data_IF_977361981293
#
_entry.id   IF_977361981293
#
_cell.length_a   1.000
_cell.length_b   1.000
_cell.length_c   1.000
_cell.angle_alpha   90.00
_cell.angle_beta   90.00
_cell.angle_gamma   90.00
#
_symmetry.space_group_name_H-M   'P 1'
#
loop_
_entity.id
_entity.type
_entity.pdbx_description
1 polymer ?
#
# COMPACT_ATOMS: atom_id res chain seq x y z
N UNK A 1 4.73 -6.29 -22.60
CA UNK A 1 4.08 -7.13 -21.21
C UNK A 1 2.86 -5.99 -20.19
N UNK A 2 1.61 -6.66 -20.81
CA UNK A 2 0.79 -5.97 -20.02
C UNK A 2 0.88 -6.41 -18.46
N UNK A 3 1.40 -5.46 -17.71
CA UNK A 3 1.12 -5.10 -16.03
C UNK A 3 -0.53 -5.17 -15.77
N UNK A 4 -1.04 -6.46 -15.30
CA UNK A 4 -2.48 -6.60 -15.03
C UNK A 4 -2.51 -5.08 -13.67
N UNK A 5 -3.44 -4.40 -13.88
CA UNK A 5 -3.24 -3.14 -12.76
C UNK A 5 -4.10 -4.07 -11.35
N UNK A 6 -4.68 -4.88 -11.62
CA UNK A 6 -5.03 -6.13 -10.54
C UNK A 6 -3.42 -6.62 -10.00
N UNK A 7 -2.24 -7.17 -10.04
CA UNK A 7 -1.45 -7.23 -10.09
C UNK A 7 -0.42 -6.66 -9.28
N UNK A 8 -0.14 -4.74 -9.92
CA UNK A 8 0.71 -4.19 -9.56
C UNK A 8 -0.29 -3.63 -8.13
N UNK A 9 -1.92 -3.48 -8.32
CA UNK A 9 -2.46 -3.26 -6.69
C UNK A 9 -2.39 -4.39 -5.92
N UNK A 10 -2.00 -5.55 -6.27
CA UNK A 10 -1.54 -6.84 -4.76
C UNK A 10 -0.11 -5.93 -4.19
N UNK A 11 0.68 -5.92 -5.22
CA UNK A 11 1.67 -5.59 -4.84
C UNK A 11 1.92 -4.32 -3.87
N UNK A 12 1.63 -3.42 -4.51
CA UNK A 12 1.50 -2.63 -3.41
C UNK A 12 0.94 -2.44 -1.73
N UNK A 13 0.01 -3.32 -2.14
CA UNK A 13 -1.00 -3.38 -0.73
C UNK A 13 -0.08 -4.15 -0.25
N UNK A 14 0.66 -5.59 0.02
CA UNK A 14 1.51 -6.30 0.46
C UNK A 14 3.00 -5.53 1.22
N UNK A 15 3.08 -4.50 -0.11
CA UNK A 15 4.35 -3.60 0.40
C UNK A 15 4.21 -2.27 1.84
N UNK A 16 2.44 -1.63 1.44
CA UNK A 16 2.03 -1.11 2.35
C UNK A 16 1.69 -1.71 4.08
N UNK A 17 1.36 -3.61 4.30
CA UNK A 17 1.34 -4.33 4.58
C UNK A 17 2.71 -4.32 5.71
N UNK A 18 3.50 -4.36 4.78
CA UNK A 18 5.14 -4.76 5.40
C UNK A 18 5.64 -3.39 5.93
N UNK A 19 5.47 -2.00 5.16
CA UNK A 19 5.49 -0.87 6.20
C UNK A 19 5.26 -0.60 7.18
N UNK A 20 4.12 -1.03 7.45
CA UNK A 20 2.90 -0.74 8.60
C UNK A 20 3.57 -1.45 9.15
N UNK A 21 3.66 -2.62 8.94
CA UNK A 21 4.32 -4.16 10.34
C UNK A 21 5.89 -3.71 10.96
N UNK A 22 6.42 -2.91 9.93
CA UNK A 22 8.29 -2.15 9.94
C UNK A 22 7.71 -1.23 11.07
N UNK A 23 6.56 -0.51 10.54
CA UNK A 23 6.73 0.77 11.44
C UNK A 23 5.76 0.71 12.70
N UNK A 24 5.83 -0.44 13.18
CA UNK A 24 5.33 -0.72 14.44
C UNK A 24 6.10 -1.25 15.27
N UNK A 25 7.02 -2.15 14.89
CA UNK A 25 8.32 -2.71 15.02
C UNK A 25 9.46 -1.32 15.67
N UNK A 26 9.20 -0.25 14.38
CA UNK A 26 10.44 0.78 15.05
C UNK A 26 9.99 1.45 15.86
N UNK A 27 8.53 1.19 16.72
CA UNK A 27 7.88 2.25 17.50
C UNK A 27 8.26 2.20 19.05
N UNK A 28 9.51 1.23 19.28
CA UNK A 28 9.78 0.92 20.70
C UNK A 28 9.97 1.97 21.49
N UNK A 29 10.61 2.68 20.60
CA UNK A 29 11.27 4.08 21.28
C UNK A 29 10.23 5.14 20.98
N UNK A 30 8.76 5.00 20.87
CA UNK A 30 8.13 6.14 20.55
C UNK A 30 7.16 5.98 19.22
N UNK A 31 6.07 6.54 18.65
CA UNK A 31 5.38 6.83 17.39
C UNK A 31 5.50 8.11 17.06
N UNK A 32 6.69 8.75 17.82
CA UNK A 32 6.84 10.07 17.18
C UNK A 32 8.11 9.85 16.66
N UNK A 33 9.06 8.66 16.94
CA UNK A 33 10.37 8.27 16.23
C UNK A 33 10.32 8.63 14.83
N UNK A 34 11.58 9.66 14.35
CA UNK A 34 11.63 9.75 12.44
C UNK A 34 11.26 8.85 11.53
N UNK A 35 12.45 7.56 12.33
CA UNK A 35 12.00 6.43 11.30
C UNK A 35 10.74 5.92 11.45
N UNK A 36 10.11 6.10 12.35
CA UNK A 36 8.26 5.36 12.77
C UNK A 36 7.50 5.95 11.32
N UNK A 37 7.64 7.79 11.84
CA UNK A 37 6.87 8.73 11.09
C UNK A 37 7.66 8.61 9.43
N UNK A 38 8.46 8.30 8.70
CA UNK A 38 8.98 8.06 7.66
C UNK A 38 8.03 6.46 6.63
N UNK A 39 8.10 5.79 7.92
CA UNK A 39 7.19 4.56 7.59
C UNK A 39 6.16 4.22 7.62
N UNK A 40 5.43 5.42 8.14
CA UNK A 40 4.28 5.46 8.48
C UNK A 40 3.06 6.04 7.12
N UNK A 41 4.53 7.06 6.86
CA UNK A 41 4.20 7.98 5.47
C UNK A 41 4.48 7.28 4.29
N UNK A 42 5.86 6.05 4.26
CA UNK A 42 5.82 5.01 2.84
C UNK A 42 4.77 4.31 2.56
N UNK A 43 4.11 3.84 3.75
CA UNK A 43 3.01 2.52 4.23
C UNK A 43 1.89 3.50 3.34
N UNK A 44 1.44 4.52 3.52
CA UNK A 44 0.35 5.33 3.32
C UNK A 44 0.22 5.83 2.22
N UNK A 45 1.02 5.18 1.44
CA UNK A 45 1.33 5.84 -0.25
C UNK A 45 1.13 4.99 -0.80
N UNK A 46 1.49 3.68 -0.19
CA UNK A 46 1.41 2.23 -0.71
C UNK A 46 0.13 1.92 -0.90
N UNK A 47 -0.52 2.04 0.63
CA UNK A 47 -1.75 1.65 0.65
C UNK A 47 -2.65 2.20 -0.22
N UNK A 48 -2.53 3.81 -0.42
CA UNK A 48 -3.39 4.85 -1.44
C UNK A 48 -3.23 4.07 -2.64
N UNK A 49 -2.05 3.95 -3.31
CA UNK A 49 -1.89 3.59 -4.60
C UNK A 49 -2.67 1.88 -4.71
N UNK A 50 -2.32 1.34 -3.67
CA UNK A 50 -3.24 -0.04 -3.53
C UNK A 50 -4.84 0.29 -3.60
N UNK A 51 -5.33 1.00 -3.61
CA UNK A 51 -6.99 1.34 -3.03
C UNK A 51 -7.05 2.00 -4.63
N UNK A 52 -6.44 2.76 -5.02
CA UNK A 52 -6.75 3.27 -6.74
C UNK A 52 -6.46 2.18 -7.80
N UNK A 53 -5.75 1.38 -6.95
CA UNK A 53 -5.36 0.43 -8.34
C UNK A 53 -6.69 -0.92 -8.07
N UNK A 54 -7.45 -0.83 -7.26
CA UNK A 54 -8.54 -1.94 -6.84
C UNK A 54 -9.81 -1.51 -7.55
N UNK A 55 -9.86 0.21 -7.17
CA UNK A 55 -11.20 0.34 -7.89
C UNK A 55 -11.06 0.28 -9.43
N UNK A 56 -9.92 0.72 -9.74
CA UNK A 56 -9.42 0.82 -11.56
C UNK A 56 -9.78 -0.50 -11.67
N UNK A 57 -9.56 -1.32 -10.88
CA UNK A 57 -9.68 -3.31 -11.52
C UNK A 57 -11.35 -3.23 -11.38
N UNK A 58 -12.05 -2.98 -10.49
CA UNK A 58 -13.49 -3.18 -10.28
C UNK A 58 -13.96 -2.39 -11.55
N UNK A 59 -13.57 -0.98 -11.41
CA UNK A 59 -13.88 -0.41 -12.58
C UNK A 59 -14.26 -1.23 -13.81
N UNK A 60 -13.03 -1.71 -14.45
CA UNK A 60 -12.22 -2.68 -14.61
C UNK A 60 -13.52 -3.51 -15.82
N UNK A 61 -13.56 -4.64 -14.63
CA UNK A 61 -14.46 -5.88 -14.37
C UNK A 61 -16.00 -5.53 -14.47
N UNK A 62 -16.57 -4.64 -13.96
CA UNK A 62 -18.04 -4.30 -13.84
C UNK A 62 -18.39 -3.50 -15.48
N UNK A 63 -17.34 -2.77 -16.15
CA UNK A 63 -17.68 -2.42 -17.53
C UNK A 63 -17.25 -4.04 -18.85
N UNK A 64 -16.95 -5.36 -17.90
CA UNK A 64 -16.80 -5.86 -18.62
C UNK A 64 -17.97 -7.00 -18.29
N UNK A 65 -19.32 -6.75 -18.08
CA UNK A 65 -20.20 -7.45 -17.59
C UNK A 65 -21.23 -6.19 -18.36
#
# INVERSE_FOLDING_TARGET
MRTSPTSMGVFYLAMGILFTYLAVNSSESGIWSFPTILLMLIATFDLGVAFRMFNLSFKVKAKKK
#
